data_IF_229326291143
#
_entry.id   IF_229326291143
#
_cell.length_a   1.000
_cell.length_b   1.000
_cell.length_c   1.000
_cell.angle_alpha   90.00
_cell.angle_beta   90.00
_cell.angle_gamma   90.00
#
_symmetry.space_group_name_H-M   'P 1'
#
loop_
_entity.id
_entity.type
_entity.pdbx_description
1 polymer ?
#
# COMPACT_ATOMS: atom_id res chain seq x y z
N UNK A 1 2.91 -8.52 -7.15
CA UNK A 1 3.58 -7.16 -6.88
C UNK A 1 5.01 -7.28 -6.15
N UNK A 2 4.66 -8.00 -4.98
CA UNK A 2 5.75 -7.58 -4.27
C UNK A 2 6.81 -9.50 -4.10
N UNK A 3 6.16 -10.28 -4.81
CA UNK A 3 6.87 -12.08 -4.76
C UNK A 3 7.93 -11.45 -5.09
N UNK A 4 8.62 -11.00 -6.09
CA UNK A 4 9.88 -10.59 -6.83
C UNK A 4 11.00 -10.13 -5.58
N UNK A 5 10.18 -8.86 -4.95
CA UNK A 5 11.14 -8.27 -3.87
C UNK A 5 11.22 -9.20 -2.36
N UNK A 6 10.00 -9.84 -2.28
CA UNK A 6 9.98 -10.92 -0.75
C UNK A 6 10.90 -12.04 -1.23
N UNK A 7 11.00 -12.53 -2.75
CA UNK A 7 12.45 -13.50 -2.62
C UNK A 7 13.69 -13.28 -2.79
N UNK A 8 13.93 -11.90 -2.91
CA UNK A 8 15.27 -11.38 -3.48
C UNK A 8 15.81 -11.16 -2.16
N UNK A 9 15.13 -10.30 -1.15
CA UNK A 9 15.05 -9.84 0.52
C UNK A 9 15.18 -11.76 1.17
N UNK A 10 14.54 -12.52 1.07
CA UNK A 10 14.88 -13.57 1.70
C UNK A 10 16.09 -14.35 1.03
N UNK A 11 16.45 -14.29 -0.40
CA UNK A 11 18.09 -14.84 -0.88
C UNK A 11 18.91 -14.18 0.19
N UNK A 12 18.52 -12.89 0.28
CA UNK A 12 19.69 -11.54 0.57
C UNK A 12 20.49 -11.95 2.33
N UNK A 13 18.84 -12.64 2.98
CA UNK A 13 18.90 -12.66 4.02
C UNK A 13 19.59 -13.89 4.34
N UNK A 14 19.48 -15.17 3.48
CA UNK A 14 19.85 -16.44 3.36
C UNK A 14 21.49 -16.62 3.64
N UNK A 15 22.25 -15.56 2.74
CA UNK A 15 23.33 -15.43 3.07
C UNK A 15 23.78 -14.72 4.45
N UNK A 16 23.56 -13.99 4.91
CA UNK A 16 23.97 -13.41 6.09
C UNK A 16 23.78 -14.21 7.42
N UNK A 17 22.57 -14.99 7.51
CA UNK A 17 22.09 -16.25 8.80
C UNK A 17 23.50 -17.19 9.20
N UNK A 18 24.33 -17.29 7.89
CA UNK A 18 25.24 -18.77 7.71
C UNK A 18 26.27 -18.16 8.37
N UNK A 19 26.73 -17.04 8.63
CA UNK A 19 28.15 -16.68 8.79
C UNK A 19 27.96 -16.32 10.37
N UNK A 20 28.70 -16.61 11.50
CA UNK A 20 29.07 -16.51 12.52
C UNK A 20 29.66 -15.44 13.50
N UNK A 21 30.26 -14.40 12.41
CA UNK A 21 30.66 -12.56 12.04
C UNK A 21 30.56 -11.85 10.98
N UNK A 22 29.93 -11.05 10.86
CA UNK A 22 29.93 -9.97 9.73
C UNK A 22 30.45 -9.07 9.57
N UNK A 23 31.50 -8.86 8.43
CA UNK A 23 31.89 -7.90 8.51
C UNK A 23 31.69 -6.85 8.10
N UNK A 24 31.77 -5.57 8.06
CA UNK A 24 31.28 -4.45 7.14
C UNK A 24 31.07 -4.53 5.85
N UNK A 25 31.74 -5.20 5.14
CA UNK A 25 31.87 -5.56 3.68
C UNK A 25 30.44 -6.67 3.43
N UNK A 26 30.56 -7.46 4.29
CA UNK A 26 29.28 -8.31 4.36
C UNK A 26 28.11 -7.07 4.43
N UNK A 27 28.01 -6.52 5.19
CA UNK A 27 26.98 -5.54 5.46
C UNK A 27 26.55 -4.62 4.24
N UNK A 28 27.20 -4.06 3.80
CA UNK A 28 27.55 -3.21 2.56
C UNK A 28 27.27 -4.04 1.15
N UNK A 29 27.64 -5.33 1.12
CA UNK A 29 27.25 -6.23 0.03
C UNK A 29 25.38 -6.54 0.23
N UNK A 30 25.38 -6.45 1.23
CA UNK A 30 23.36 -6.75 1.92
C UNK A 30 22.90 -5.38 1.30
N UNK A 31 23.76 -4.58 2.17
CA UNK A 31 22.66 -3.30 1.51
C UNK A 31 22.78 -2.92 0.33
N UNK A 32 23.73 -2.99 -0.60
CA UNK A 32 23.84 -3.25 -2.25
C UNK A 32 22.79 -4.05 -3.21
N UNK A 33 22.49 -5.26 -2.27
CA UNK A 33 21.86 -5.95 -2.67
C UNK A 33 19.72 -5.51 -2.63
N UNK A 34 20.30 -5.21 -1.22
CA UNK A 34 18.30 -4.45 -0.73
C UNK A 34 18.17 -2.96 -1.68
N UNK A 35 19.39 -2.05 -1.73
CA UNK A 35 19.36 -1.14 -3.18
C UNK A 35 18.54 -1.46 -4.50
N UNK A 36 19.37 -2.28 -4.71
CA UNK A 36 18.95 -3.01 -6.17
C UNK A 36 17.80 -3.54 -6.30
N UNK A 37 16.80 -4.35 -5.03
CA UNK A 37 15.51 -5.00 -5.22
C UNK A 37 14.65 -4.09 -5.07
N UNK A 38 14.86 -2.86 -4.27
CA UNK A 38 13.84 -1.67 -4.03
C UNK A 38 13.67 -0.92 -5.28
N UNK A 39 14.82 -0.58 -6.09
CA UNK A 39 14.58 0.06 -7.16
C UNK A 39 14.05 -0.54 -8.36
N UNK A 40 14.51 -2.20 -8.73
CA UNK A 40 13.71 -2.94 -9.20
C UNK A 40 12.05 -2.72 -8.57
N UNK A 41 11.82 -2.20 -8.01
CA UNK A 41 10.46 -2.76 -7.62
C UNK A 41 9.71 -1.48 -7.12
N UNK A 42 10.27 -0.16 -8.62
CA UNK A 42 9.91 1.22 -8.80
C UNK A 42 9.93 2.19 -7.39
N UNK A 43 10.53 1.89 -6.05
CA UNK A 43 10.56 2.68 -5.09
C UNK A 43 11.23 3.80 -5.09
N UNK A 44 10.97 4.79 -4.98
CA UNK A 44 11.28 6.16 -5.50
C UNK A 44 13.07 6.63 -4.56
N UNK A 45 13.77 6.94 -5.52
CA UNK A 45 15.06 6.92 -4.92
C UNK A 45 15.71 7.70 -3.83
N UNK A 46 15.33 8.49 -3.48
CA UNK A 46 15.13 9.64 -1.96
C UNK A 46 15.07 8.00 -0.92
N UNK A 47 14.07 7.72 -1.05
CA UNK A 47 13.64 6.71 -0.14
C UNK A 47 14.27 5.52 0.13
N UNK A 48 14.31 5.56 -0.92
CA UNK A 48 15.97 4.33 -1.00
C UNK A 48 17.30 4.66 -0.20
N UNK A 49 17.39 6.00 -0.70
CA UNK A 49 18.43 6.52 -0.20
C UNK A 49 18.57 6.67 1.32
N UNK A 50 17.42 6.91 2.02
CA UNK A 50 17.47 7.12 3.31
C UNK A 50 17.27 6.06 3.86
N UNK A 51 16.46 5.07 3.53
CA UNK A 51 16.09 3.45 4.04
C UNK A 51 17.24 3.00 4.28
N UNK A 52 18.48 2.73 2.96
CA UNK A 52 19.52 2.32 3.22
C UNK A 52 20.83 2.93 4.37
N UNK A 53 20.67 4.38 4.33
CA UNK A 53 21.21 5.13 5.40
C UNK A 53 21.08 4.45 6.51
N UNK A 54 19.98 4.51 7.22
CA UNK A 54 19.14 4.35 8.14
C UNK A 54 19.98 2.58 8.49
N UNK A 55 20.10 1.86 8.02
CA UNK A 55 19.91 0.02 7.88
C UNK A 55 21.63 0.15 8.14
N UNK A 56 22.55 1.04 7.26
CA UNK A 56 24.07 0.67 7.48
C UNK A 56 24.19 1.33 8.47
N UNK A 57 24.14 2.97 9.81
CA UNK A 57 24.01 3.30 10.64
C UNK A 57 23.73 2.36 11.66
N UNK A 58 22.67 1.74 11.54
CA UNK A 58 22.22 1.12 12.46
C UNK A 58 22.92 -0.58 12.69
N UNK A 59 23.37 -0.96 11.43
CA UNK A 59 23.95 -2.33 11.28
C UNK A 59 25.41 -2.39 11.47
N UNK A 60 26.31 -0.84 11.40
CA UNK A 60 27.32 -0.80 12.15
C UNK A 60 27.37 -0.98 13.60
N UNK A 61 26.00 -0.35 14.18
CA UNK A 61 26.20 0.40 15.53
C UNK A 61 26.39 -0.86 16.60
N UNK A 62 26.62 -0.32 18.00
CA UNK A 62 26.82 -1.54 18.79
C UNK A 62 25.97 -2.68 19.04
N UNK A 63 24.82 -2.35 18.71
CA UNK A 63 23.61 -3.32 18.65
C UNK A 63 23.91 -4.46 18.19
N UNK A 64 24.88 -4.47 16.78
CA UNK A 64 24.95 -5.31 16.12
C UNK A 64 26.40 -6.47 16.81
N UNK A 65 27.29 -5.14 17.25
CA UNK A 65 28.23 -5.54 17.13
C UNK A 65 28.49 -6.42 18.43
N UNK A 66 27.38 -6.33 19.57
CA UNK A 66 27.32 -7.15 20.65
C UNK A 66 26.30 -8.39 20.31
N UNK A 67 25.82 -8.65 19.61
CA UNK A 67 24.75 -9.30 19.43
C UNK A 67 24.96 -10.84 19.19
N UNK A 68 24.74 -11.68 19.62
CA UNK A 68 24.95 -13.18 19.81
C UNK A 68 24.74 -13.83 18.37
N UNK A 69 23.59 -13.06 18.05
CA UNK A 69 23.73 -13.62 15.76
C UNK A 69 23.00 -12.53 15.14
N UNK A 70 24.28 -11.54 14.55
CA UNK A 70 24.28 -10.75 14.27
C UNK A 70 23.81 -10.79 12.75
N UNK A 71 23.38 -11.66 12.10
CA UNK A 71 23.10 -12.04 11.12
C UNK A 71 21.17 -11.87 10.95
N UNK A 72 21.00 -12.61 12.13
CA UNK A 72 19.04 -12.10 12.45
C UNK A 72 18.92 -10.81 12.87
N UNK A 73 20.78 -10.03 13.33
CA UNK A 73 19.91 -8.22 13.96
C UNK A 73 19.85 -7.49 12.81
N UNK A 74 20.66 -8.06 11.72
CA UNK A 74 20.61 -7.12 10.85
C UNK A 74 19.20 -7.64 9.92
N UNK A 75 18.62 -8.45 9.84
CA UNK A 75 17.42 -8.82 9.62
C UNK A 75 16.39 -7.82 10.33
N UNK A 76 16.38 -7.83 11.42
CA UNK A 76 15.09 -7.64 12.60
C UNK A 76 15.70 -6.01 12.21
N UNK A 77 16.66 -5.14 12.08
CA UNK A 77 16.81 -3.44 11.71
C UNK A 77 16.48 -3.02 10.01
N UNK A 78 16.77 -4.57 8.98
CA UNK A 78 15.83 -4.25 7.86
C UNK A 78 14.16 -4.43 7.89
N UNK A 79 13.58 -5.24 8.53
CA UNK A 79 12.41 -5.61 8.72
C UNK A 79 11.73 -4.09 9.57
N UNK A 80 12.32 -3.63 10.85
CA UNK A 80 11.74 -2.35 11.63
C UNK A 80 11.91 -1.38 10.59
N UNK A 81 13.18 -0.68 9.73
CA UNK A 81 12.92 0.30 8.98
C UNK A 81 11.63 -0.29 7.88
N UNK A 82 11.61 -1.50 7.17
CA UNK A 82 10.46 -1.51 6.45
C UNK A 82 9.00 -1.09 7.03
N UNK A 83 8.81 -1.45 8.08
CA UNK A 83 7.71 -1.27 9.05
C UNK A 83 7.24 0.22 8.93
N UNK A 84 8.61 0.88 9.57
CA UNK A 84 8.42 2.33 9.43
C UNK A 84 8.25 3.29 8.32
N UNK A 85 8.83 2.85 7.61
CA UNK A 85 8.59 3.55 6.29
C UNK A 85 7.16 3.07 5.60
N UNK A 86 6.59 2.01 6.06
CA UNK A 86 5.17 2.05 5.55
C UNK A 86 4.37 2.45 6.61
N UNK A 87 4.36 3.04 7.67
CA UNK A 87 3.51 4.07 8.35
C UNK A 87 3.42 3.18 9.60
N UNK A 88 4.57 2.66 10.17
CA UNK A 88 4.61 2.31 11.29
C UNK A 88 3.51 1.26 11.37
N UNK A 89 2.64 1.37 12.10
CA UNK A 89 0.75 0.99 13.03
C UNK A 89 -0.34 1.07 11.67
N UNK A 90 -0.65 -0.18 11.48
CA UNK A 90 -1.91 -0.37 11.21
C UNK A 90 -2.64 1.01 11.28
N UNK A 91 -3.29 1.75 10.51
CA UNK A 91 -4.70 2.42 10.70
C UNK A 91 -5.90 2.24 10.40
N UNK A 92 -7.07 1.95 11.47
CA UNK A 92 -8.51 1.67 10.48
C UNK A 92 -9.15 2.82 10.01
N UNK A 93 -10.29 2.85 9.64
CA UNK A 93 -10.84 3.64 9.39
C UNK A 93 -11.67 4.68 10.51
N UNK A 94 -11.51 5.81 10.66
CA UNK A 94 -11.62 6.57 11.55
C UNK A 94 -13.44 6.57 11.25
N UNK A 95 -14.75 6.59 11.89
CA UNK A 95 -15.78 6.35 11.99
C UNK A 95 -16.41 8.03 12.70
N UNK A 96 -17.06 8.75 12.03
CA UNK A 96 -17.75 10.11 12.88
C UNK A 96 -19.02 9.47 13.65
N UNK A 97 -18.77 10.12 14.79
CA UNK A 97 -19.10 10.20 16.41
C UNK A 97 -20.30 10.21 16.68
N UNK A 98 -21.19 10.91 15.13
CA UNK A 98 -22.89 10.96 15.31
C UNK A 98 -23.19 11.25 13.71
N UNK A 99 -23.84 10.26 13.30
CA UNK A 99 -24.54 10.11 11.93
C UNK A 99 -23.66 9.69 10.81
N UNK A 100 -23.66 9.51 10.01
CA UNK A 100 -23.52 9.06 8.77
C UNK A 100 -21.71 9.31 8.63
N UNK A 101 -20.87 8.22 8.12
CA UNK A 101 -19.43 8.52 8.09
C UNK A 101 -19.06 8.46 6.33
N UNK A 102 -18.87 9.22 6.08
CA UNK A 102 -18.85 10.33 4.41
C UNK A 102 -17.28 10.10 4.20
N UNK A 103 -16.95 8.52 3.24
CA UNK A 103 -15.79 8.60 2.99
C UNK A 103 -15.67 8.75 1.20
N UNK A 104 -15.08 9.46 1.13
CA UNK A 104 -14.47 10.62 -0.28
C UNK A 104 -13.60 9.67 -1.06
N UNK A 105 -13.61 8.54 -2.16
CA UNK A 105 -12.50 7.90 -3.12
C UNK A 105 -11.65 8.67 -4.47
N UNK A 106 -10.53 9.20 -3.74
CA UNK A 106 -10.09 10.24 -4.71
C UNK A 106 -8.37 9.82 -5.17
N UNK A 107 -8.38 10.10 -6.46
CA UNK A 107 -7.18 9.33 -7.24
C UNK A 107 -6.85 9.42 -8.51
N UNK A 108 -6.16 8.98 -8.84
CA UNK A 108 -5.72 9.36 -10.75
C UNK A 108 -6.46 8.62 -11.33
N UNK A 109 -7.07 8.57 -12.46
CA UNK A 109 -7.68 7.90 -13.37
C UNK A 109 -6.93 6.39 -13.97
N UNK A 110 -7.84 5.34 -13.63
CA UNK A 110 -7.37 3.88 -13.76
C UNK A 110 -6.86 3.30 -12.38
N UNK A 111 -7.09 3.78 -11.21
CA UNK A 111 -6.13 3.65 -9.99
C UNK A 111 -6.90 2.95 -9.27
N UNK A 112 -8.04 2.08 -9.74
CA UNK A 112 -9.19 1.68 -9.19
C UNK A 112 -10.11 2.12 -8.24
N UNK A 113 -10.24 3.38 -8.05
CA UNK A 113 -11.14 3.89 -7.29
C UNK A 113 -12.76 3.13 -6.95
N UNK A 114 -13.44 2.91 -8.28
CA UNK A 114 -15.03 2.35 -8.40
C UNK A 114 -14.96 1.15 -7.86
N UNK A 115 -13.88 0.42 -8.12
CA UNK A 115 -13.51 -0.95 -7.29
C UNK A 115 -13.03 -1.49 -6.47
N UNK A 116 -12.46 -0.35 -5.50
CA UNK A 116 -11.86 -0.23 -4.31
C UNK A 116 -13.30 0.43 -3.20
N UNK A 117 -14.24 1.10 -3.86
CA UNK A 117 -15.61 1.35 -3.58
C UNK A 117 -16.34 0.29 -3.03
N UNK A 118 -16.49 -0.59 -4.21
CA UNK A 118 -16.93 -1.90 -4.21
C UNK A 118 -16.71 -3.03 -3.54
N UNK A 119 -15.32 -2.88 -2.99
CA UNK A 119 -14.54 -4.11 -2.15
C UNK A 119 -14.50 -3.67 -0.63
N UNK A 120 -14.87 -1.96 -0.25
CA UNK A 120 -14.97 -1.06 1.13
C UNK A 120 -16.03 -1.46 1.79
N UNK A 121 -17.34 -0.97 0.86
CA UNK A 121 -18.42 -1.60 1.28
C UNK A 121 -18.77 -3.04 1.25
N UNK A 122 -18.07 -3.43 0.06
CA UNK A 122 -18.49 -5.14 0.88
C UNK A 122 -17.87 -5.47 2.57
N UNK A 123 -16.71 -4.80 2.67
CA UNK A 123 -16.28 -5.01 3.37
C UNK A 123 -16.96 -4.57 4.86
N UNK A 124 -17.21 -3.46 5.28
CA UNK A 124 -17.79 -2.21 5.77
C UNK A 124 -19.30 -3.28 6.17
N UNK A 125 -19.65 -3.80 5.04
CA UNK A 125 -21.41 -4.87 5.13
C UNK A 125 -21.05 -6.13 6.23
N UNK A 126 -19.73 -6.37 5.79
CA UNK A 126 -19.31 -7.87 6.74
C UNK A 126 -19.09 -7.10 8.01
N UNK A 127 -19.01 -6.50 8.57
CA UNK A 127 -18.66 -5.84 9.80
C UNK A 127 -19.95 -5.47 10.90
N UNK A 128 -21.24 -5.92 9.68
CA UNK A 128 -21.97 -4.86 10.40
C UNK A 128 -22.89 -3.76 10.01
N UNK A 129 -21.88 -2.70 9.07
CA UNK A 129 -22.41 -1.71 8.30
C UNK A 129 -23.67 -1.44 7.46
N UNK A 130 -23.90 -0.25 7.35
CA UNK A 130 -25.30 -0.34 5.95
C UNK A 130 -24.59 1.10 5.39
N UNK A 131 -23.79 0.44 4.31
CA UNK A 131 -22.88 1.47 3.87
C UNK A 131 -23.79 1.86 2.03
N UNK A 132 -23.54 2.89 1.98
CA UNK A 132 -24.70 3.18 0.71
C UNK A 132 -23.16 3.91 -0.31
N UNK A 133 -23.72 3.74 -1.48
CA UNK A 133 -22.21 4.00 -2.91
C UNK A 133 -22.63 5.15 -3.84
N UNK A 134 -21.93 6.38 -3.25
CA UNK A 134 -22.71 7.31 -4.43
C UNK A 134 -21.85 7.74 -5.33
N UNK A 135 -22.67 7.59 -6.60
CA UNK A 135 -21.83 8.12 -7.89
C UNK A 135 -21.63 9.53 -8.07
N UNK A 136 -20.42 9.98 -7.72
CA UNK A 136 -20.14 11.48 -8.01
C UNK A 136 -19.23 11.42 -9.32
N UNK A 137 -19.14 10.35 -10.06
CA UNK A 137 -18.18 10.81 -11.06
C UNK A 137 -19.82 10.55 -12.71
N UNK A 138 -20.09 12.06 -12.52
CA UNK A 138 -21.29 11.78 -13.72
C UNK A 138 -20.64 12.02 -14.82
N UNK A 139 -19.47 12.60 -15.21
CA UNK A 139 -18.50 13.20 -16.42
C UNK A 139 -17.79 11.83 -17.41
N UNK A 140 -17.07 11.05 -16.45
CA UNK A 140 -16.71 9.72 -17.39
C UNK A 140 -17.69 8.95 -18.08
N UNK A 141 -18.18 8.58 -19.01
CA UNK A 141 -18.70 7.63 -19.98
C UNK A 141 -18.58 5.90 -19.39
N UNK A 142 -19.88 5.96 -19.06
CA UNK A 142 -20.58 4.91 -18.01
C UNK A 142 -19.68 4.63 -16.76
N UNK A 143 -19.53 5.67 -15.90
CA UNK A 143 -18.94 5.29 -14.44
C UNK A 143 -19.74 5.44 -13.30
N UNK A 144 -21.09 5.41 -14.05
CA UNK A 144 -22.14 5.77 -12.81
C UNK A 144 -22.85 3.82 -13.45
N UNK A 145 -23.20 3.56 -14.29
CA UNK A 145 -23.32 2.00 -15.03
C UNK A 145 -22.26 1.21 -14.15
N UNK A 146 -20.87 1.65 -14.11
CA UNK A 146 -19.90 0.56 -13.71
C UNK A 146 -19.78 0.35 -11.95
N UNK A 147 -20.17 1.56 -11.26
CA UNK A 147 -20.59 1.57 -9.87
C UNK A 147 -21.99 0.97 -9.42
N UNK A 148 -22.86 0.94 -10.37
CA UNK A 148 -24.11 0.30 -10.09
C UNK A 148 -23.22 -1.39 -10.38
N UNK A 149 -22.95 -1.67 -11.46
CA UNK A 149 -22.62 -3.33 -11.44
C UNK A 149 -21.72 -3.52 -10.19
N UNK A 150 -20.78 -3.00 -9.92
CA UNK A 150 -19.89 -3.36 -8.62
C UNK A 150 -21.00 -3.30 -7.26
N UNK A 151 -21.74 -2.34 -7.00
CA UNK A 151 -22.75 -2.26 -6.20
C UNK A 151 -23.34 -3.53 -5.81
N UNK A 152 -24.31 -3.96 -6.75
CA UNK A 152 -24.70 -5.20 -7.39
C UNK A 152 -24.15 -6.57 -6.79
N UNK A 153 -22.80 -6.14 -7.23
CA UNK A 153 -21.94 -7.42 -6.79
C UNK A 153 -21.66 -7.20 -5.64
N UNK A 154 -21.13 -6.08 -4.66
CA UNK A 154 -21.10 -6.23 -3.43
C UNK A 154 -22.08 -6.52 -2.05
N UNK A 155 -23.27 -6.09 -3.08
CA UNK A 155 -24.89 -6.41 -2.53
C UNK A 155 -24.84 -5.08 -1.30
N UNK A 156 -24.82 -3.96 -2.31
CA UNK A 156 -24.29 -2.51 -1.50
C UNK A 156 -25.73 -1.35 -2.09
N UNK A 157 -26.38 -0.48 -1.81
CA UNK A 157 -27.24 0.50 -2.41
C UNK A 157 -25.99 1.14 -3.41
N UNK A 158 -26.43 1.88 -4.71
CA UNK A 158 -25.95 2.57 -5.09
C UNK A 158 -26.60 3.75 -5.30
N UNK A 159 -26.46 5.02 -4.83
CA UNK A 159 -27.22 6.63 -5.13
C UNK A 159 -26.67 7.12 -6.08
N UNK A 160 -27.52 7.49 -7.51
CA UNK A 160 -26.94 8.42 -8.20
C UNK A 160 -28.10 9.44 -8.41
N UNK A 161 -28.01 10.39 -8.70
CA UNK A 161 -28.66 11.92 -8.86
C UNK A 161 -29.37 11.98 -10.32
N UNK A 162 -28.52 11.28 -11.33
CA UNK A 162 -28.71 11.14 -12.66
C UNK A 162 -28.15 10.11 -13.32
N UNK A 163 -28.32 9.47 -14.28
CA UNK A 163 -27.68 8.33 -15.20
C UNK A 163 -26.33 8.18 -15.66
N UNK A 164 -25.54 10.07 -15.00
CA UNK A 164 -24.76 10.26 -15.82
C UNK A 164 -24.25 9.96 -17.46
N UNK A 165 -23.42 10.13 -17.88
CA UNK A 165 -23.01 10.21 -19.48
C UNK A 165 -22.68 8.59 -19.76
N UNK A 166 -23.58 8.22 -20.55
CA UNK A 166 -23.43 7.11 -21.49
C UNK A 166 -22.69 6.76 -22.82
N UNK A 167 -22.75 7.53 -23.32
CA UNK A 167 -21.13 7.50 -24.28
C UNK A 167 -20.06 9.24 -24.78
N UNK A 168 -19.28 8.78 -25.38
CA UNK A 168 -18.53 10.15 -25.20
C UNK A 168 -18.90 11.18 -25.57
N UNK A 169 -19.75 11.15 -26.50
CA UNK A 169 -20.56 12.41 -27.44
C UNK A 169 -21.34 12.98 -26.87
N UNK A 170 -21.87 12.57 -25.39
CA UNK A 170 -22.91 13.14 -24.61
C UNK A 170 -22.40 14.34 -24.06
N UNK A 171 -23.29 15.06 -23.57
CA UNK A 171 -22.91 16.40 -22.86
C UNK A 171 -22.68 16.04 -21.56
N UNK A 172 -21.88 16.01 -20.99
CA UNK A 172 -21.58 16.23 -19.58
C UNK A 172 -22.77 16.87 -18.39
N UNK A 173 -23.08 15.84 -17.79
CA UNK A 173 -24.12 15.86 -16.80
C UNK A 173 -23.67 15.93 -15.31
N UNK A 174 -24.71 16.95 -14.46
CA UNK A 174 -24.10 17.13 -13.09
C UNK A 174 -23.25 18.47 -13.20
N UNK A 175 -23.47 19.71 -12.07
CA UNK A 175 -22.64 20.39 -11.95
C UNK A 175 -21.02 20.39 -11.55
N UNK A 176 -20.29 21.18 -11.69
CA UNK A 176 -18.66 20.95 -11.98
C UNK A 176 -18.42 21.05 -10.20
#
# INVERSE_FOLDING_TARGET
>A
MFATLSDRLTATFRGLRGKGRLSEADIDATIREIRRALLDADVAVPVVRTFTGRIRERALGAEVSQALNPGQQVVKIVHEELVEILGGQARGLNFAKQGPTVIMLAGLQGAGKTTLAGKLAHHLKSEGHTPLLVAADLQRPNAVTQLEVVGERAGVPVFAPERGVTREDEKAKGDP
#
